data_IF_237559696022
#
_entry.id   IF_237559696022
#
_cell.length_a   1.000
_cell.length_b   1.000
_cell.length_c   1.000
_cell.angle_alpha   90.00
_cell.angle_beta   90.00
_cell.angle_gamma   90.00
#
_symmetry.space_group_name_H-M   'P 1'
#
loop_
_entity.id
_entity.type
_entity.pdbx_description
1 polymer ?
#
# COMPACT_ATOMS: atom_id res chain seq x y z
N UNK A 1 -31.38 27.35 -1.26
CA UNK A 1 -30.45 26.98 -2.10
C UNK A 1 -29.90 28.36 -2.01
N UNK A 2 -28.47 27.64 -2.00
CA UNK A 2 -27.78 28.69 -2.23
C UNK A 2 -26.30 28.14 -0.30
N UNK A 3 -25.98 27.01 0.01
CA UNK A 3 -25.10 26.69 0.77
C UNK A 3 -23.73 26.99 -0.34
N UNK A 4 -23.13 27.68 -0.15
CA UNK A 4 -21.59 27.85 -0.88
C UNK A 4 -20.90 27.52 0.10
N UNK A 5 -20.98 26.38 0.57
CA UNK A 5 -19.21 25.60 1.05
C UNK A 5 -17.60 25.65 0.17
N UNK A 6 -18.01 26.74 -0.04
CA UNK A 6 -16.53 27.30 -1.21
C UNK A 6 -15.37 27.41 0.44
N UNK A 7 -14.41 26.66 -0.27
CA UNK A 7 -13.04 26.10 -0.13
C UNK A 7 -12.64 27.26 1.38
N UNK A 8 -12.55 25.71 2.43
CA UNK A 8 -11.09 26.82 3.43
C UNK A 8 -10.57 26.37 3.06
N UNK A 9 -9.78 27.70 2.09
CA UNK A 9 -7.60 27.66 1.86
C UNK A 9 -7.06 28.24 3.19
N UNK A 10 -7.21 27.43 3.96
CA UNK A 10 -5.83 27.26 5.20
C UNK A 10 -4.49 27.55 4.78
N UNK A 11 -4.00 28.43 4.46
CA UNK A 11 -2.93 28.92 4.23
C UNK A 11 -2.23 29.14 5.50
N UNK A 12 -1.23 28.16 5.63
CA UNK A 12 -0.56 28.11 7.08
C UNK A 12 -0.41 26.51 7.77
N UNK A 13 -0.35 25.84 6.97
CA UNK A 13 0.53 24.76 7.87
C UNK A 13 1.86 24.11 7.03
N UNK A 14 2.85 25.19 7.50
CA UNK A 14 4.05 24.03 6.73
C UNK A 14 4.36 22.59 7.01
N UNK A 15 3.92 21.57 6.24
CA UNK A 15 3.84 20.42 5.65
C UNK A 15 2.85 19.67 4.47
N UNK A 16 3.77 19.38 3.43
CA UNK A 16 3.68 18.99 2.18
C UNK A 16 3.09 17.70 2.07
N UNK A 17 2.76 17.03 3.14
CA UNK A 17 1.78 15.62 3.25
C UNK A 17 0.34 15.54 4.37
N UNK A 18 -0.09 15.59 4.16
CA UNK A 18 -1.42 14.80 5.01
C UNK A 18 -0.99 13.57 6.16
N UNK A 19 -1.75 13.54 7.21
CA UNK A 19 -1.39 12.45 8.01
C UNK A 19 -1.11 11.38 7.05
N UNK A 20 0.14 10.23 7.96
CA UNK A 20 0.03 8.98 6.92
C UNK A 20 -1.17 7.63 6.83
N UNK A 21 -2.89 8.41 7.02
CA UNK A 21 -3.69 7.75 7.26
C UNK A 21 -4.53 8.26 6.05
N UNK A 22 -4.28 8.78 5.20
CA UNK A 22 -4.82 9.75 4.06
C UNK A 22 -4.78 9.38 3.21
N UNK A 23 -5.40 8.77 2.18
CA UNK A 23 -5.45 7.57 1.43
C UNK A 23 -5.98 8.90 -0.25
N UNK A 24 -5.11 8.84 -0.78
CA UNK A 24 -5.60 9.54 -2.12
C UNK A 24 -6.02 8.96 -3.55
N UNK A 25 -6.00 9.68 -4.11
CA UNK A 25 -6.33 8.88 -5.73
C UNK A 25 -5.10 8.09 -6.06
N UNK A 26 -3.41 8.55 -5.84
CA UNK A 26 -2.40 8.42 -6.12
C UNK A 26 -2.20 7.03 -5.57
N UNK A 27 -2.68 6.92 -4.65
CA UNK A 27 -2.34 5.94 -3.83
C UNK A 27 -3.29 4.13 -3.84
N UNK A 28 -4.45 4.63 -5.06
CA UNK A 28 -5.06 3.11 -5.47
C UNK A 28 -3.78 2.49 -6.59
N UNK A 29 -4.50 0.98 -6.17
CA UNK A 29 -3.75 0.08 -6.40
C UNK A 29 -4.19 -0.33 -7.81
N UNK A 30 -3.47 -0.24 -8.96
CA UNK A 30 -4.23 0.09 -9.92
C UNK A 30 -3.68 -1.48 -11.11
N UNK A 31 -2.81 -1.94 -10.58
CA UNK A 31 -1.79 -3.39 -11.14
C UNK A 31 -1.65 -4.00 -10.27
N UNK A 32 -1.88 -5.67 -10.47
CA UNK A 32 -0.62 -6.60 -9.76
C UNK A 32 0.25 -7.82 -10.44
N UNK A 33 0.96 -8.09 -10.29
CA UNK A 33 1.35 -9.26 -10.98
C UNK A 33 2.62 -9.99 -10.21
N UNK A 34 2.38 -11.42 -10.91
CA UNK A 34 3.39 -12.29 -9.76
C UNK A 34 4.54 -12.20 -11.11
N UNK A 35 5.69 -12.79 -10.56
CA UNK A 35 6.71 -13.11 -11.36
C UNK A 35 6.32 -14.53 -11.40
N UNK A 36 7.17 -15.03 -12.62
CA UNK A 36 6.95 -16.36 -13.21
C UNK A 36 6.99 -17.87 -12.40
N UNK A 37 7.54 -17.42 -10.99
CA UNK A 37 8.12 -18.19 -10.08
C UNK A 37 7.04 -18.20 -8.72
N UNK A 38 6.29 -16.80 -8.95
CA UNK A 38 5.03 -16.72 -7.70
C UNK A 38 6.02 -16.35 -6.15
N UNK A 39 7.54 -15.89 -6.33
CA UNK A 39 8.29 -15.44 -5.16
C UNK A 39 8.35 -14.29 -5.32
N UNK A 40 7.94 -12.97 -5.84
CA UNK A 40 7.49 -11.79 -5.55
C UNK A 40 6.09 -11.22 -6.44
N UNK A 41 5.61 -10.35 -5.69
CA UNK A 41 4.70 -9.82 -6.21
C UNK A 41 4.88 -8.39 -6.22
N UNK A 42 4.57 -7.58 -7.08
CA UNK A 42 4.47 -6.64 -7.94
C UNK A 42 3.57 -6.04 -7.61
N UNK A 43 2.95 -4.57 -7.17
CA UNK A 43 2.16 -4.43 -7.23
C UNK A 43 2.03 -2.36 -7.67
N UNK A 44 1.50 -1.76 -8.63
CA UNK A 44 1.46 -0.49 -9.01
C UNK A 44 0.36 0.39 -8.80
N UNK A 45 0.47 1.61 -8.49
CA UNK A 45 -0.71 2.19 -8.07
C UNK A 45 -0.49 3.73 -9.58
N UNK A 46 -1.65 4.12 -9.23
CA UNK A 46 -1.93 5.36 -10.01
C UNK A 46 -1.30 6.59 -9.60
N UNK A 47 -0.61 6.44 -8.60
CA UNK A 47 0.52 7.58 -8.88
C UNK A 47 2.07 7.22 -9.52
N UNK A 48 2.00 6.20 -9.92
CA UNK A 48 3.06 5.36 -10.48
C UNK A 48 4.01 5.11 -9.88
N UNK A 49 3.86 4.71 -8.43
CA UNK A 49 4.63 4.15 -7.11
C UNK A 49 4.21 2.17 -7.58
N UNK A 50 5.75 2.02 -8.01
CA UNK A 50 5.82 0.49 -7.60
C UNK A 50 6.52 -0.35 -6.65
N UNK A 51 5.89 -0.93 -5.91
CA UNK A 51 5.79 -2.19 -4.85
C UNK A 51 6.43 -3.49 -5.31
N UNK A 52 7.26 -3.94 -4.24
CA UNK A 52 7.71 -5.37 -4.76
C UNK A 52 7.67 -6.24 -3.39
N UNK A 53 6.98 -6.88 -3.11
CA UNK A 53 7.05 -7.82 -2.01
C UNK A 53 7.33 -9.25 -2.60
N UNK A 54 8.76 -9.42 -1.71
CA UNK A 54 8.85 -11.09 -1.71
C UNK A 54 8.15 -12.31 -0.51
N UNK A 55 7.94 -13.07 -1.08
CA UNK A 55 7.34 -14.20 -0.09
C UNK A 55 8.22 -14.45 0.88
N UNK A 56 7.67 -14.26 2.01
CA UNK A 56 9.03 -15.24 3.35
C UNK A 56 9.31 -16.57 3.01
N UNK A 57 10.59 -17.01 3.12
CA UNK A 57 10.75 -18.33 3.39
C UNK A 57 9.89 -19.42 4.33
N UNK A 58 9.20 -20.45 3.42
CA UNK A 58 8.52 -21.21 4.79
C UNK A 58 9.62 -21.47 5.52
N UNK A 59 9.73 -20.90 6.76
CA UNK A 59 10.22 -21.65 8.18
C UNK A 59 9.54 -22.50 8.85
N UNK A 60 10.19 -23.46 8.66
CA UNK A 60 9.64 -24.83 8.59
C UNK A 60 8.46 -24.93 10.06
N UNK A 61 7.46 -24.65 9.99
CA UNK A 61 6.97 -25.20 11.49
C UNK A 61 6.36 -27.18 11.34
N UNK A 62 7.52 -27.98 11.16
CA UNK A 62 7.64 -29.23 10.73
C UNK A 62 9.33 -29.42 11.46
N UNK A 63 9.35 -28.87 12.87
CA UNK A 63 10.39 -29.40 13.69
C UNK A 63 9.22 -30.39 14.44
N UNK A 64 9.32 -31.76 14.20
CA UNK A 64 8.80 -33.18 15.15
C UNK A 64 8.66 -32.86 16.51
N UNK A 65 7.22 -32.72 16.65
CA UNK A 65 6.30 -33.13 17.60
C UNK A 65 6.03 -34.85 17.85
N UNK A 66 7.11 -35.16 18.33
CA UNK A 66 6.72 -36.88 18.98
C UNK A 66 6.15 -37.84 18.75
N UNK A 67 6.56 -38.86 17.76
CA UNK A 67 5.38 -39.96 17.62
C UNK A 67 6.88 -41.19 18.45
N UNK A 68 7.07 -40.70 19.84
CA UNK A 68 6.91 -42.34 20.35
C UNK A 68 6.19 -42.14 21.90
#
# INVERSE_FOLDING_TARGET
MGEDTDATPTLNHHGFLPDHNYVTEADIISTVEFNHTGELLATGDKGGRVVIFQREPEVGAHTNGLNK
#
